data_IF_367109937545
#
_entry.id   IF_367109937545
#
_cell.length_a   1.000
_cell.length_b   1.000
_cell.length_c   1.000
_cell.angle_alpha   90.00
_cell.angle_beta   90.00
_cell.angle_gamma   90.00
#
_symmetry.space_group_name_H-M   'P 1'
#
loop_
_entity.id
_entity.type
_entity.pdbx_description
1 polymer ?
#
# COMPACT_ATOMS: atom_id res chain seq x y z
N UNK A 1 12.93 -2.72 30.44
CA UNK A 1 12.77 -3.86 30.10
C UNK A 1 11.24 -3.96 29.28
N UNK A 2 9.93 -4.13 29.85
CA UNK A 2 9.22 -4.57 29.00
C UNK A 2 8.78 -3.64 27.68
N UNK A 3 8.81 -2.43 27.50
CA UNK A 3 8.93 -1.91 26.54
C UNK A 3 10.03 -2.39 24.73
N UNK A 4 11.23 -2.91 25.46
CA UNK A 4 12.20 -3.49 24.32
C UNK A 4 11.55 -4.80 24.30
N UNK A 5 11.16 -5.55 24.89
CA UNK A 5 10.55 -6.74 24.96
C UNK A 5 9.38 -7.31 24.17
N UNK A 6 8.45 -6.23 24.32
CA UNK A 6 7.28 -6.10 23.44
C UNK A 6 7.80 -5.81 21.75
N UNK A 7 8.55 -5.12 21.43
CA UNK A 7 9.53 -4.55 20.22
C UNK A 7 9.66 -5.78 19.72
N UNK A 8 10.80 -6.66 20.38
CA UNK A 8 11.77 -7.89 19.85
C UNK A 8 10.61 -8.77 19.78
N UNK A 9 9.46 -8.97 20.51
CA UNK A 9 8.82 -9.92 20.11
C UNK A 9 7.54 -9.99 18.60
N UNK A 10 7.41 -8.63 18.26
CA UNK A 10 7.14 -8.65 17.13
C UNK A 10 7.66 -9.61 15.62
N UNK A 11 6.69 -10.25 14.96
CA UNK A 11 7.26 -10.78 13.93
C UNK A 11 7.82 -10.50 13.01
N UNK A 12 8.86 -10.98 12.32
CA UNK A 12 9.58 -9.92 11.19
C UNK A 12 9.45 -9.02 10.45
N UNK A 13 7.86 -9.46 9.56
CA UNK A 13 6.94 -8.86 8.96
C UNK A 13 6.61 -7.23 9.37
N UNK A 14 5.92 -7.31 10.58
CA UNK A 14 5.45 -6.24 11.45
C UNK A 14 6.39 -5.58 11.74
N UNK A 15 7.53 -5.71 12.38
CA UNK A 15 8.56 -5.34 12.89
C UNK A 15 9.50 -4.02 11.88
N UNK A 16 9.52 -5.03 10.29
CA UNK A 16 9.61 -4.39 9.05
C UNK A 16 9.06 -3.03 8.61
N UNK A 17 7.47 -3.13 9.03
CA UNK A 17 6.65 -2.69 8.71
C UNK A 17 6.41 -1.39 9.87
N UNK A 18 6.93 -1.45 10.77
CA UNK A 18 6.87 -0.47 11.66
C UNK A 18 8.35 0.64 11.51
N UNK A 19 9.55 0.19 10.78
CA UNK A 19 10.61 0.73 10.53
C UNK A 19 10.74 1.31 9.24
N UNK A 20 9.42 0.39 8.71
CA UNK A 20 8.67 0.94 7.23
C UNK A 20 9.24 2.20 7.07
N UNK A 21 7.30 2.36 7.87
CA UNK A 21 7.18 3.91 7.99
C UNK A 21 8.58 4.73 8.36
N UNK A 22 9.27 5.06 9.08
CA UNK A 22 10.40 5.56 9.50
C UNK A 22 11.47 5.54 8.47
N UNK A 23 11.22 4.87 8.10
CA UNK A 23 12.17 5.22 6.34
C UNK A 23 11.91 5.57 5.56
N UNK A 24 10.39 5.30 5.53
CA UNK A 24 9.85 5.90 3.90
C UNK A 24 9.55 7.72 4.62
N UNK A 25 9.40 8.19 5.97
CA UNK A 25 9.66 9.43 5.78
C UNK A 25 10.78 10.31 5.81
N UNK A 26 11.59 9.39 6.37
CA UNK A 26 13.13 9.96 5.89
C UNK A 26 13.41 9.76 4.48
N UNK A 27 13.00 8.93 3.66
CA UNK A 27 13.06 8.59 2.20
C UNK A 27 12.76 9.95 1.59
N UNK A 28 11.24 10.59 1.99
CA UNK A 28 10.43 11.52 1.49
C UNK A 28 10.86 12.65 1.93
N UNK A 29 11.98 12.57 2.81
CA UNK A 29 12.39 13.91 3.10
C UNK A 29 13.81 14.20 2.65
N UNK A 30 14.93 12.93 2.31
CA UNK A 30 16.10 13.08 1.74
C UNK A 30 15.22 13.58 0.47
N UNK A 31 14.46 13.23 -0.39
CA UNK A 31 14.65 13.12 -1.48
C UNK A 31 13.93 14.59 -2.03
N UNK A 32 13.11 15.41 -0.88
CA UNK A 32 12.61 16.80 -0.48
C UNK A 32 14.23 17.86 -0.53
N UNK A 33 15.37 16.97 -0.05
CA UNK A 33 16.31 17.91 0.00
C UNK A 33 17.56 17.93 -0.55
N UNK A 34 17.54 16.80 -1.02
CA UNK A 34 18.67 16.11 -2.22
C UNK A 34 18.37 15.29 -2.86
N UNK A 35 17.23 15.82 -4.12
CA UNK A 35 17.02 14.92 -4.89
C UNK A 35 17.92 14.11 -5.78
N UNK A 36 19.17 14.29 -6.10
CA UNK A 36 20.16 13.69 -6.46
C UNK A 36 20.88 12.34 -5.84
N UNK A 37 20.61 12.29 -4.49
CA UNK A 37 21.10 11.78 -3.62
C UNK A 37 20.35 10.60 -3.35
N UNK A 38 19.01 10.37 -3.92
CA UNK A 38 18.00 10.18 -2.74
C UNK A 38 17.88 8.77 -4.02
N UNK A 39 18.12 8.76 -5.46
CA UNK A 39 18.38 8.03 -6.77
C UNK A 39 19.46 6.75 -5.98
N UNK A 40 20.20 6.93 -5.14
CA UNK A 40 21.25 6.42 -5.22
C UNK A 40 21.23 5.34 -3.57
N UNK A 41 20.52 6.04 -2.46
CA UNK A 41 19.68 5.34 -1.07
C UNK A 41 19.27 3.75 -1.55
N UNK A 42 20.02 2.65 -1.02
CA UNK A 42 19.58 1.50 -0.63
C UNK A 42 18.65 1.31 0.08
N UNK A 43 17.27 1.40 -0.36
CA UNK A 43 16.05 1.18 0.60
C UNK A 43 16.61 -0.23 1.56
N UNK A 44 16.80 -0.86 1.37
CA UNK A 44 16.88 -2.33 1.81
C UNK A 44 18.26 -1.51 3.51
N UNK A 45 19.26 -1.36 2.79
CA UNK A 45 20.43 -0.22 4.14
C UNK A 45 19.88 0.67 5.12
N UNK A 46 18.95 0.97 4.43
CA UNK A 46 18.55 2.30 5.42
C UNK A 46 17.28 1.57 6.29
N UNK A 47 16.85 0.73 6.03
CA UNK A 47 15.67 -0.16 7.19
C UNK A 47 16.85 -0.95 8.26
N UNK A 48 17.47 -0.91 7.45
CA UNK A 48 18.73 -2.14 8.73
C UNK A 48 18.99 -1.31 9.21
N UNK A 49 20.00 -0.23 9.49
CA UNK A 49 20.62 0.98 9.64
C UNK A 49 19.23 1.78 10.62
N UNK A 50 18.10 2.05 10.09
CA UNK A 50 17.19 2.93 11.20
C UNK A 50 16.95 1.77 12.49
N UNK A 51 16.77 0.62 11.99
CA UNK A 51 16.47 -0.57 13.22
C UNK A 51 17.56 -0.43 13.86
N UNK A 52 18.70 -1.04 13.60
CA UNK A 52 19.73 -1.46 14.85
C UNK A 52 20.27 0.29 15.27
N UNK A 53 20.20 1.29 14.75
CA UNK A 53 20.18 2.48 15.79
C UNK A 53 18.87 2.52 16.98
N UNK A 54 17.54 2.29 16.50
CA UNK A 54 16.76 2.27 17.20
C UNK A 54 16.76 1.55 18.58
N UNK A 55 17.62 0.18 18.20
CA UNK A 55 18.05 -1.09 19.85
C UNK A 55 19.05 -0.01 20.69
N UNK A 56 19.63 0.31 19.65
CA UNK A 56 21.13 1.00 20.17
C UNK A 56 21.19 1.86 21.16
N UNK A 57 19.79 2.85 20.63
CA UNK A 57 18.86 3.73 21.72
C UNK A 57 18.00 3.35 22.91
N UNK A 58 17.45 2.33 22.48
CA UNK A 58 16.84 1.82 23.57
C UNK A 58 17.58 1.49 24.92
N UNK A 59 18.77 0.38 24.62
CA UNK A 59 20.00 0.09 25.64
C UNK A 59 20.84 1.13 25.90
N UNK A 60 20.82 2.20 25.34
CA UNK A 60 21.37 3.44 25.94
C UNK A 60 20.73 3.93 27.09
N UNK A 61 19.07 4.09 26.86
CA UNK A 61 18.09 4.64 27.72
C UNK A 61 18.13 3.14 29.16
N UNK A 62 18.25 2.47 28.55
CA UNK A 62 18.08 1.39 30.00
C UNK A 62 19.59 0.88 30.73
N UNK A 63 21.08 1.45 30.02
CA UNK A 63 21.73 1.61 30.60
C UNK A 63 21.61 2.68 31.50
N UNK A 64 21.69 4.06 31.20
CA UNK A 64 20.94 4.94 32.24
C UNK A 64 20.16 4.52 33.31
N UNK A 65 18.71 3.96 33.08
CA UNK A 65 17.91 3.90 33.97
C UNK A 65 18.59 2.96 35.07
N UNK A 66 19.40 1.54 34.55
CA UNK A 66 19.70 0.22 35.33
C UNK A 66 20.45 1.02 36.29
N UNK A 67 21.60 1.35 35.74
CA UNK A 67 22.50 2.61 36.41
C UNK A 67 21.90 3.57 37.87
N UNK A 68 20.74 4.52 37.00
CA UNK A 68 20.28 5.10 38.12
C UNK A 68 19.64 4.83 39.35
N UNK A 69 18.61 2.94 39.33
CA UNK A 69 18.41 2.02 39.78
C UNK A 69 19.24 1.61 41.04
N UNK A 70 20.48 1.26 40.43
CA UNK A 70 21.68 0.56 41.21
C UNK A 70 21.95 2.20 42.43
N UNK A 71 22.22 2.80 41.50
CA UNK A 71 22.14 4.04 42.40
C UNK A 71 21.51 4.26 43.79
N UNK A 72 20.04 4.53 43.59
CA UNK A 72 19.08 4.94 44.53
C UNK A 72 19.19 3.48 45.31
N UNK A 73 19.92 2.13 44.66
CA UNK A 73 19.46 1.06 45.95
C UNK A 73 20.93 0.95 46.75
N UNK A 74 21.83 2.45 46.50
CA UNK A 74 23.21 1.65 47.44
C UNK A 74 24.47 1.47 46.99
N UNK A 75 24.08 1.32 45.94
CA UNK A 75 24.99 0.36 45.08
C UNK A 75 26.14 1.81 44.07
N UNK A 76 27.17 1.78 44.19
CA UNK A 76 28.03 3.30 44.40
C UNK A 76 29.46 2.66 43.82
N UNK A 77 29.77 3.41 42.62
CA UNK A 77 31.11 3.44 42.15
C UNK A 77 31.65 2.21 40.86
N UNK A 78 32.77 1.78 40.64
CA UNK A 78 32.80 0.97 40.02
C UNK A 78 32.21 -0.61 40.07
N UNK A 79 31.63 -0.80 40.79
CA UNK A 79 30.87 -2.17 41.48
C UNK A 79 29.71 -2.14 40.29
N UNK A 80 28.63 -0.56 40.82
CA UNK A 80 27.47 -0.38 40.40
C UNK A 80 27.76 -0.45 38.92
N UNK A 81 28.65 0.02 38.19
CA UNK A 81 28.91 0.08 36.67
C UNK A 81 29.05 -1.12 36.03
N UNK A 82 29.98 -1.82 36.63
CA UNK A 82 30.13 -3.51 36.02
C UNK A 82 29.00 -4.17 36.56
N UNK A 83 28.07 -4.01 37.31
CA UNK A 83 26.42 -4.70 37.43
C UNK A 83 25.60 -4.28 36.93
N UNK A 84 25.36 -2.70 36.09
CA UNK A 84 24.87 -2.59 35.43
C UNK A 84 25.28 -2.69 33.64
N UNK A 85 25.96 -2.63 33.56
CA UNK A 85 26.66 -3.53 32.59
C UNK A 85 26.71 -4.67 32.26
N UNK A 86 27.03 -5.55 33.20
CA UNK A 86 26.55 -6.94 32.88
C UNK A 86 25.30 -7.23 33.23
N UNK A 87 24.35 -6.58 33.37
CA UNK A 87 22.43 -6.65 33.65
C UNK A 87 22.05 -6.38 32.09
N UNK A 88 22.94 -4.98 31.42
CA UNK A 88 22.46 -4.72 30.08
C UNK A 88 22.83 -5.74 29.20
N UNK A 89 23.95 -6.35 29.43
CA UNK A 89 24.52 -7.49 28.21
C UNK A 89 23.88 -8.64 28.27
N UNK A 90 23.85 -9.37 29.52
CA UNK A 90 23.03 -10.45 29.61
C UNK A 90 21.09 -10.06 28.88
N UNK A 91 20.79 -9.00 29.48
CA UNK A 91 19.30 -8.46 28.52
C UNK A 91 19.45 -8.72 26.89
N UNK A 92 20.51 -7.87 26.25
CA UNK A 92 20.54 -7.88 25.00
C UNK A 92 21.01 -9.96 24.77
N UNK A 93 21.82 -9.98 25.45
CA UNK A 93 21.85 -11.41 24.83
C UNK A 93 20.77 -12.61 24.74
N UNK A 94 20.06 -12.09 26.21
CA UNK A 94 18.15 -13.04 26.32
C UNK A 94 17.48 -12.58 25.00
N UNK A 95 17.19 -11.52 25.01
CA UNK A 95 16.51 -10.92 23.95
C UNK A 95 16.76 -10.75 22.43
N UNK A 96 18.16 -10.95 22.16
CA UNK A 96 18.83 -11.87 20.78
C UNK A 96 18.26 -13.62 20.58
N UNK A 97 18.29 -14.20 21.41
CA UNK A 97 17.99 -15.59 21.87
C UNK A 97 16.36 -15.82 21.91
N UNK A 98 15.44 -14.68 22.61
CA UNK A 98 14.23 -15.31 22.33
C UNK A 98 13.90 -14.26 20.73
N UNK A 99 14.82 -13.79 19.83
CA UNK A 99 14.29 -13.60 18.41
C UNK A 99 14.80 -14.87 18.19
N UNK A 100 14.94 -14.91 18.08
CA UNK A 100 15.37 -16.62 17.24
C UNK A 100 13.80 -17.79 17.57
N UNK A 101 13.23 -17.14 18.48
CA UNK A 101 12.05 -18.05 18.87
C UNK A 101 10.63 -17.36 17.89
N UNK A 102 11.15 -16.20 17.78
CA UNK A 102 10.03 -15.56 16.42
C UNK A 102 10.30 -15.48 14.99
N UNK A 103 8.82 -16.21 14.46
CA UNK A 103 9.13 -16.16 12.67
C UNK A 103 9.79 -15.26 12.60
N UNK A 104 10.76 -15.82 11.28
CA UNK A 104 11.20 -15.18 10.31
C UNK A 104 12.42 -13.94 10.73
N UNK A 105 12.72 -13.76 12.44
CA UNK A 105 13.64 -13.31 12.81
C UNK A 105 14.88 -14.05 12.88
N UNK A 106 16.05 -13.57 12.45
CA UNK A 106 17.81 -14.59 13.11
C UNK A 106 18.36 -13.98 14.36
N UNK A 107 18.38 -14.52 15.04
CA UNK A 107 19.33 -13.84 16.40
C UNK A 107 20.58 -13.09 15.48
N UNK A 108 21.41 -12.48 16.08
CA UNK A 108 22.75 -12.07 15.72
C UNK A 108 23.60 -11.29 16.56
N UNK A 109 24.55 -11.93 16.40
CA UNK A 109 25.73 -11.47 17.70
C UNK A 109 26.49 -9.86 17.70
N UNK A 110 26.19 -9.70 16.06
CA UNK A 110 26.50 -8.03 15.92
C UNK A 110 25.12 -7.10 16.79
N UNK A 111 24.42 -7.88 16.76
CA UNK A 111 23.14 -7.38 17.12
C UNK A 111 23.38 -7.01 19.06
N UNK A 112 23.72 -7.94 19.46
CA UNK A 112 24.10 -7.67 20.85
C UNK A 112 25.47 -6.67 21.43
N UNK A 113 26.42 -6.71 20.23
CA UNK A 113 27.42 -5.93 20.30
C UNK A 113 27.13 -4.33 20.40
N UNK A 114 26.37 -4.20 19.27
CA UNK A 114 25.72 -3.05 19.01
C UNK A 114 24.55 -2.62 20.50
N UNK A 115 24.08 -3.43 20.82
CA UNK A 115 22.90 -2.72 22.40
C UNK A 115 23.94 -2.68 23.01
N UNK A 116 24.77 -3.86 23.66
CA UNK A 116 25.42 -3.75 24.05
C UNK A 116 26.35 -2.12 24.30
N UNK A 117 27.23 -2.02 23.45
CA UNK A 117 27.80 -0.64 23.37
C UNK A 117 26.33 0.43 23.49
N UNK A 118 25.79 0.42 23.09
CA UNK A 118 24.61 1.76 23.74
C UNK A 118 24.54 1.87 25.29
N UNK A 119 23.97 0.66 25.58
CA UNK A 119 23.97 0.71 26.97
C UNK A 119 25.60 1.20 27.61
N UNK A 120 26.54 0.76 27.03
CA UNK A 120 28.08 1.72 27.65
C UNK A 120 28.02 3.14 27.72
N UNK A 121 27.18 3.54 26.39
CA UNK A 121 27.34 5.09 26.05
C UNK A 121 26.45 5.57 26.96
N UNK A 122 25.08 4.85 27.30
CA UNK A 122 23.95 5.29 28.25
C UNK A 122 25.00 5.47 29.82
N UNK A 123 25.63 4.06 30.54
CA UNK A 123 26.16 4.46 31.66
C UNK A 123 27.28 5.53 31.54
N UNK A 124 27.89 5.07 30.73
CA UNK A 124 29.08 6.96 30.53
C UNK A 124 28.67 7.99 30.77
N UNK A 125 27.39 8.58 29.81
CA UNK A 125 27.17 9.60 29.93
C UNK A 125 26.03 9.88 31.00
N UNK A 126 25.43 8.86 31.51
CA UNK A 126 25.25 9.29 33.66
C UNK A 126 26.11 9.27 34.08
N UNK A 127 27.28 8.91 34.21
CA UNK A 127 28.36 9.35 34.94
C UNK A 127 28.83 10.72 34.99
N UNK A 128 29.06 11.15 33.58
CA UNK A 128 29.70 12.01 33.00
C UNK A 128 28.38 13.38 33.30
N UNK A 129 27.54 13.04 33.58
CA UNK A 129 26.44 14.25 33.82
C UNK A 129 26.38 14.08 35.10
N UNK A 130 26.49 13.21 36.13
CA UNK A 130 26.53 12.76 37.60
C UNK A 130 27.84 13.56 38.03
N UNK A 131 28.83 13.68 37.52
CA UNK A 131 30.14 14.40 37.90
C UNK A 131 29.86 15.84 37.25
N UNK A 132 29.48 16.08 36.63
CA UNK A 132 28.91 17.66 36.50
C UNK A 132 28.29 18.21 37.16
N UNK A 133 26.64 17.36 37.25
CA UNK A 133 25.97 17.62 38.96
C UNK A 133 26.47 17.59 40.31
N UNK A 134 27.84 17.23 40.21
CA UNK A 134 28.40 16.45 41.92
C UNK A 134 29.36 17.93 41.75
N UNK A 135 30.13 18.14 40.23
CA UNK A 135 31.08 19.25 40.63
C UNK A 135 29.96 21.05 40.64
N UNK A 136 29.41 20.70 40.83
CA UNK A 136 28.13 21.72 40.70
C UNK A 136 27.53 21.90 42.08
N UNK A 137 27.94 21.20 43.40
CA UNK A 137 27.26 21.15 44.30
C UNK A 137 28.36 22.34 45.97
N UNK A 138 29.47 21.93 45.45
CA UNK A 138 30.50 22.57 46.26
C UNK A 138 31.13 24.00 46.15
N UNK A 139 30.93 24.52 44.90
CA UNK A 139 30.85 25.71 44.55
C UNK A 139 30.12 26.74 44.08
N UNK A 140 28.64 26.21 43.81
CA UNK A 140 27.91 26.60 42.85
C UNK A 140 26.74 27.36 43.40
N UNK A 141 26.52 26.97 44.89
CA UNK A 141 26.08 28.02 45.56
C UNK A 141 25.38 29.09 45.69
N UNK A 142 26.88 29.32 46.15
CA UNK A 142 27.29 30.91 46.03
C UNK A 142 27.29 31.73 44.81
N UNK A 143 27.27 31.60 43.79
CA UNK A 143 27.85 32.58 42.86
C UNK A 143 26.11 32.18 41.88
N UNK A 144 25.08 32.09 42.02
CA UNK A 144 24.28 32.53 40.67
C UNK A 144 23.57 34.42 41.09
N UNK A 145 24.92 34.41 40.32
CA UNK A 145 24.29 36.15 40.38
C UNK A 145 23.16 36.74 39.30
N UNK A 146 22.48 37.10 39.59
CA UNK A 146 21.13 38.01 38.71
C UNK A 146 21.42 37.80 37.38
N UNK A 147 22.73 38.15 36.40
CA UNK A 147 23.27 37.87 35.36
C UNK A 147 22.83 36.88 34.75
N UNK A 148 23.35 35.26 35.14
CA UNK A 148 22.86 34.12 34.80
C UNK A 148 21.55 33.82 34.83
N UNK A 149 20.41 34.21 36.11
CA UNK A 149 18.93 34.41 35.27
C UNK A 149 18.65 35.10 34.66
N UNK A 150 18.70 35.50 33.86
CA UNK A 150 18.27 36.61 33.06
C UNK A 150 18.95 35.76 32.00
N UNK A 151 20.49 35.56 32.08
CA UNK A 151 20.85 35.15 30.70
C UNK A 151 19.81 33.59 30.40
N UNK A 152 19.56 32.87 31.34
CA UNK A 152 19.18 31.30 31.41
C UNK A 152 17.24 31.80 30.82
N UNK A 153 16.42 32.71 31.17
CA UNK A 153 15.28 33.65 30.76
C UNK A 153 15.77 33.74 29.24
N UNK A 154 16.67 34.53 28.86
CA UNK A 154 16.90 35.16 27.74
C UNK A 154 17.16 33.94 26.69
N UNK A 155 17.82 32.50 26.99
CA UNK A 155 17.77 31.37 26.19
C UNK A 155 16.73 30.98 26.17
N UNK A 156 15.81 30.54 27.02
CA UNK A 156 14.62 29.81 27.03
C UNK A 156 13.27 30.70 26.12
N UNK A 157 13.14 31.99 26.42
CA UNK A 157 12.63 32.97 25.54
C UNK A 157 13.03 32.46 23.95
N UNK A 158 14.14 32.58 23.52
CA UNK A 158 14.54 32.65 22.49
C UNK A 158 14.12 31.19 21.47
N UNK A 159 14.79 29.78 22.70
CA UNK A 159 14.32 28.89 22.24
C UNK A 159 12.23 28.29 22.29
N UNK A 160 11.93 28.96 22.92
CA UNK A 160 10.52 29.27 22.97
C UNK A 160 9.97 29.72 21.57
N UNK A 161 10.24 30.99 21.19
CA UNK A 161 10.02 31.65 19.80
C UNK A 161 10.36 30.47 18.51
N UNK A 162 11.99 30.11 18.39
CA UNK A 162 12.19 29.37 17.67
C UNK A 162 11.26 28.17 17.51
N UNK A 163 11.13 27.49 18.88
CA UNK A 163 10.51 26.29 18.49
C UNK A 163 8.38 26.72 17.88
N UNK A 164 8.02 28.01 18.67
CA UNK A 164 7.00 28.49 17.98
C UNK A 164 6.88 28.61 16.54
N UNK A 165 7.74 29.14 16.18
CA UNK A 165 7.95 29.94 14.33
C UNK A 165 8.20 28.35 13.57
N UNK A 166 9.38 27.47 14.23
CA UNK A 166 9.53 26.07 13.56
C UNK A 166 7.62 25.33 13.18
N UNK A 167 7.04 25.36 14.32
CA UNK A 167 5.64 24.76 14.37
C UNK A 167 4.32 25.45 13.26
N UNK A 168 4.75 26.71 13.82
CA UNK A 168 3.92 27.80 12.35
C UNK A 168 4.22 27.63 11.09
N UNK A 169 5.85 27.46 10.94
CA UNK A 169 6.38 27.43 9.73
C UNK A 169 5.96 25.66 9.24
N UNK A 170 6.17 24.83 9.80
CA UNK A 170 5.25 23.58 9.35
C UNK A 170 4.28 23.22 8.79
N UNK A 171 3.06 24.12 9.95
CA UNK A 171 1.61 23.98 9.72
C UNK A 171 1.21 24.62 8.30
N UNK A 172 1.61 25.95 8.17
CA UNK A 172 1.70 26.72 7.08
C UNK A 172 2.26 26.06 5.57
N UNK A 173 3.31 25.14 5.49
CA UNK A 173 3.62 24.32 4.75
C UNK A 173 2.95 23.11 4.08
N UNK A 174 2.31 22.93 4.84
CA UNK A 174 1.45 21.04 4.69
C UNK A 174 -0.05 22.02 4.24
N UNK A 175 -0.42 22.58 4.65
CA UNK A 175 -1.72 23.22 3.87
C UNK A 175 -0.94 23.79 2.21
N UNK A 176 -0.45 24.78 2.16
CA UNK A 176 -0.09 24.74 0.67
C UNK A 176 0.06 23.83 0.13
N UNK A 177 1.12 22.74 0.60
CA UNK A 177 1.76 21.64 -0.41
C UNK A 177 0.36 20.62 -0.99
N UNK A 178 -1.01 20.53 -0.09
CA UNK A 178 -2.15 20.37 -0.19
C UNK A 178 -2.66 20.48 -1.38
N UNK A 179 -2.81 22.02 -0.99
CA UNK A 179 -3.30 23.17 -2.25
C UNK A 179 -2.48 23.02 -3.62
N UNK A 180 -1.63 23.02 -3.63
CA UNK A 180 -0.61 23.06 -4.83
C UNK A 180 -0.80 21.30 -5.74
N UNK A 181 -0.82 20.40 -4.75
CA UNK A 181 -0.88 18.85 -5.14
C UNK A 181 -2.16 18.76 -5.78
N UNK A 182 -3.11 19.32 -5.12
CA UNK A 182 -4.64 18.99 -5.92
C UNK A 182 -4.68 19.87 -7.08
N UNK A 183 -4.18 21.02 -6.69
CA UNK A 183 -4.16 22.11 -7.82
C UNK A 183 -3.29 21.42 -9.33
N UNK A 184 -2.14 20.55 -9.21
CA UNK A 184 -1.72 20.21 -10.10
C UNK A 184 -2.22 18.96 -10.92
N UNK A 185 -2.44 18.00 -9.51
CA UNK A 185 -3.87 16.66 -10.35
C UNK A 185 -5.15 17.25 -10.77
N UNK A 186 -5.26 18.71 -10.81
CA UNK A 186 -6.51 19.60 -11.10
C UNK A 186 -5.82 19.97 -13.23
N UNK A 187 -4.92 19.91 -13.33
CA UNK A 187 -4.04 21.00 -14.10
C UNK A 187 -3.70 19.86 -15.01
N UNK A 188 -3.14 18.34 -14.29
CA UNK A 188 -2.90 17.26 -15.23
C UNK A 188 -4.28 16.45 -16.13
N UNK A 189 -5.21 16.55 -14.50
CA UNK A 189 -7.00 16.09 -15.46
C UNK A 189 -7.03 17.02 -16.24
N UNK A 190 -7.24 18.18 -16.47
CA UNK A 190 -7.63 18.74 -17.68
C UNK A 190 -6.68 18.96 -19.05
N UNK A 191 -5.37 18.62 -18.18
CA UNK A 191 -4.68 18.85 -19.89
C UNK A 191 -5.33 17.50 -20.60
N UNK A 192 -5.67 16.20 -19.81
CA UNK A 192 -5.98 15.09 -20.68
C UNK A 192 -6.75 15.25 -21.16
N UNK A 193 -8.17 15.66 -20.35
CA UNK A 193 -9.13 15.95 -21.09
C UNK A 193 -9.31 16.47 -22.28
N UNK A 194 -8.24 17.58 -21.89
CA UNK A 194 -8.15 18.50 -23.23
C UNK A 194 -7.65 17.91 -24.31
N UNK A 195 -6.73 16.86 -24.28
CA UNK A 195 -6.05 16.21 -25.33
C UNK A 195 -6.90 14.91 -25.87
N UNK A 196 -7.93 14.32 -25.10
CA UNK A 196 -8.94 13.47 -25.55
C UNK A 196 -10.12 13.78 -26.34
N UNK A 197 -10.32 15.05 -26.10
CA UNK A 197 -11.27 16.15 -26.62
C UNK A 197 -10.64 16.39 -28.01
N UNK A 198 -9.76 16.93 -27.87
CA UNK A 198 -9.32 17.27 -29.60
C UNK A 198 -8.91 15.99 -30.13
N UNK A 199 -8.23 15.07 -30.27
CA UNK A 199 -8.24 13.73 -30.62
C UNK A 199 -9.55 13.51 -31.17
N UNK A 200 -10.76 13.42 -30.06
CA UNK A 200 -11.79 13.03 -30.72
C UNK A 200 -12.53 13.91 -32.20
N UNK A 201 -12.34 15.12 -31.80
CA UNK A 201 -13.06 16.25 -32.66
C UNK A 201 -12.03 16.04 -33.99
N UNK A 202 -10.57 15.83 -33.86
CA UNK A 202 -9.84 15.37 -35.22
C UNK A 202 -10.14 14.25 -36.03
N UNK A 203 -10.83 13.06 -35.40
CA UNK A 203 -10.69 12.01 -35.77
C UNK A 203 -12.44 11.91 -36.20
N UNK A 204 -12.75 12.28 -35.33
CA UNK A 204 -14.47 12.64 -35.93
C UNK A 204 -14.40 13.36 -37.47
N UNK A 205 -13.97 14.94 -37.26
CA UNK A 205 -14.05 15.40 -38.72
C UNK A 205 -13.29 14.86 -39.61
N UNK A 206 -12.28 14.02 -39.59
CA UNK A 206 -11.23 13.23 -40.10
C UNK A 206 -12.28 12.25 -41.48
N UNK A 207 -13.01 11.69 -40.35
CA UNK A 207 -14.17 10.26 -40.32
C UNK A 207 -15.18 10.42 -41.32
N UNK A 208 -15.82 12.11 -41.07
CA UNK A 208 -16.46 12.38 -42.01
C UNK A 208 -16.52 13.05 -43.51
N UNK A 209 -15.02 13.64 -43.34
CA UNK A 209 -14.85 14.20 -44.76
C UNK A 209 -13.74 13.33 -45.31
N UNK A 210 -13.06 12.02 -45.20
CA UNK A 210 -12.35 11.12 -45.86
C UNK A 210 -13.01 9.66 -45.87
N UNK A 211 -13.56 9.24 -44.71
CA UNK A 211 -13.77 8.00 -44.77
C UNK A 211 -14.89 7.55 -44.91
N UNK A 212 -16.11 8.32 -44.57
CA UNK A 212 -17.19 8.03 -44.46
C UNK A 212 -17.95 7.16 -45.75
N UNK A 213 -17.84 6.99 -46.81
CA UNK A 213 -17.88 6.12 -47.99
C UNK A 213 -16.69 4.88 -47.82
N UNK A 214 -15.93 4.69 -47.24
CA UNK A 214 -15.17 3.58 -47.49
C UNK A 214 -15.13 2.27 -46.37
N UNK A 215 -15.13 1.25 -46.82
CA UNK A 215 -15.67 0.51 -46.29
C UNK A 215 -14.81 -0.69 -45.52
N UNK A 216 -13.74 -0.40 -45.13
CA UNK A 216 -12.36 -0.92 -45.13
C UNK A 216 -11.90 -1.51 -43.74
N UNK A 217 -10.73 -2.00 -43.52
CA UNK A 217 -9.76 -2.11 -42.21
C UNK A 217 -10.04 -0.99 -41.36
N UNK A 218 -9.31 0.00 -42.40
CA UNK A 218 -8.75 1.57 -41.53
C UNK A 218 -10.28 2.08 -41.02
N UNK A 219 -11.14 1.78 -41.89
CA UNK A 219 -12.82 2.69 -40.98
C UNK A 219 -12.86 2.19 -39.95
N UNK A 220 -13.14 0.81 -39.59
CA UNK A 220 -13.27 0.33 -38.24
C UNK A 220 -12.17 0.36 -37.12
N UNK A 221 -11.08 0.63 -37.74
CA UNK A 221 -9.84 1.12 -36.56
C UNK A 221 -10.16 2.47 -35.78
N UNK A 222 -10.87 3.31 -36.83
CA UNK A 222 -10.61 4.21 -36.56
C UNK A 222 -12.13 5.01 -36.24
N UNK A 223 -13.30 3.84 -36.29
CA UNK A 223 -14.50 4.09 -35.24
C UNK A 223 -14.51 3.22 -34.02
N UNK A 224 -13.49 2.50 -33.54
CA UNK A 224 -12.99 1.68 -32.54
C UNK A 224 -12.26 2.91 -31.54
N UNK A 225 -11.46 3.99 -32.50
CA UNK A 225 -10.56 4.31 -31.54
C UNK A 225 -11.86 5.58 -30.86
N UNK A 226 -12.49 6.01 -32.33
CA UNK A 226 -13.32 7.57 -31.69
C UNK A 226 -14.74 6.62 -30.80
N UNK A 227 -14.93 5.54 -30.58
CA UNK A 227 -16.05 5.47 -29.20
C UNK A 227 -15.13 5.12 -28.26
N UNK A 228 -13.86 4.49 -27.90
CA UNK A 228 -13.22 4.43 -26.85
C UNK A 228 -13.28 6.02 -26.38
N UNK A 229 -12.74 7.16 -27.22
CA UNK A 229 -12.27 8.64 -26.92
C UNK A 229 -13.78 8.86 -26.29
N UNK A 230 -14.66 8.74 -26.84
CA UNK A 230 -16.10 8.72 -26.56
C UNK A 230 -16.27 8.41 -25.03
N UNK A 231 -16.41 7.20 -24.67
CA UNK A 231 -16.50 6.86 -23.09
C UNK A 231 -15.24 7.13 -22.44
N UNK A 232 -13.76 7.41 -22.83
CA UNK A 232 -12.91 7.91 -22.00
C UNK A 232 -13.59 9.72 -21.35
N UNK A 233 -14.20 10.09 -22.61
CA UNK A 233 -14.35 11.76 -22.67
C UNK A 233 -15.26 11.45 -21.45
N UNK A 234 -16.39 10.55 -21.25
CA UNK A 234 -17.42 10.37 -20.16
C UNK A 234 -17.14 10.11 -19.15
N UNK A 235 -16.35 9.50 -19.00
CA UNK A 235 -15.69 9.08 -17.75
C UNK A 235 -14.96 9.54 -17.25
N UNK A 236 -14.18 10.72 -17.82
CA UNK A 236 -13.25 12.28 -17.11
C UNK A 236 -14.64 12.69 -16.69
N UNK A 237 -15.25 13.30 -17.64
CA UNK A 237 -16.10 14.70 -16.82
C UNK A 237 -17.39 13.76 -15.61
N UNK A 238 -17.96 12.67 -15.76
CA UNK A 238 -19.01 12.17 -14.60
C UNK A 238 -18.13 10.44 -14.06
N UNK A 239 -17.29 10.14 -13.16
CA UNK A 239 -16.46 9.46 -13.09
C UNK A 239 -17.10 8.54 -12.62
N UNK A 240 -17.90 9.01 -11.45
CA UNK A 240 -18.87 8.07 -10.15
C UNK A 240 -20.22 7.67 -11.09
N UNK A 241 -20.73 7.84 -11.99
CA UNK A 241 -22.28 7.26 -12.37
C UNK A 241 -21.36 6.75 -13.63
N UNK A 242 -20.94 7.13 -14.65
CA UNK A 242 -19.95 6.11 -15.28
C UNK A 242 -19.93 4.43 -15.35
N UNK A 243 -19.31 4.71 -13.91
CA UNK A 243 -18.48 3.76 -13.43
C UNK A 243 -19.21 2.30 -12.98
N UNK A 244 -20.66 2.94 -12.56
CA UNK A 244 -21.70 1.80 -12.11
C UNK A 244 -22.45 1.31 -13.49
N UNK A 245 -23.04 2.57 -14.38
CA UNK A 245 -23.09 1.68 -15.74
C UNK A 245 -22.48 0.77 -16.30
N UNK A 246 -21.29 1.07 -16.37
CA UNK A 246 -20.34 0.77 -17.72
C UNK A 246 -20.00 -0.99 -16.93
N UNK A 247 -19.99 -0.93 -15.30
CA UNK A 247 -20.19 -2.43 -14.29
C UNK A 247 -21.63 -3.28 -15.02
N UNK A 248 -22.22 -2.65 -14.98
CA UNK A 248 -23.60 -3.17 -15.17
C UNK A 248 -23.60 -3.37 -16.97
N UNK A 249 -23.53 -2.81 -17.78
CA UNK A 249 -23.32 -3.01 -19.33
C UNK A 249 -22.47 -4.06 -19.50
N UNK A 250 -21.25 -4.25 -18.81
CA UNK A 250 -20.34 -4.98 -18.80
C UNK A 250 -20.67 -6.75 -18.27
N UNK A 251 -21.56 -6.55 -16.73
CA UNK A 251 -22.15 -8.06 -16.25
C UNK A 251 -22.85 -7.95 -17.63
N UNK A 252 -24.23 -7.48 -18.33
CA UNK A 252 -25.31 -7.29 -19.02
C UNK A 252 -24.68 -8.63 -20.21
N UNK A 253 -23.52 -7.73 -20.81
CA UNK A 253 -22.71 -8.32 -22.04
C UNK A 253 -22.02 -9.77 -21.84
N UNK A 254 -21.98 -9.50 -20.43
CA UNK A 254 -20.89 -11.04 -20.53
C UNK A 254 -21.95 -12.24 -19.92
N UNK A 255 -23.31 -11.99 -19.16
CA UNK A 255 -24.47 -12.99 -19.12
C UNK A 255 -24.46 -12.96 -20.87
N UNK A 256 -25.28 -12.44 -21.40
CA UNK A 256 -25.21 -12.48 -22.90
C UNK A 256 -24.53 -13.49 -23.96
N UNK A 257 -23.13 -13.04 -24.17
CA UNK A 257 -21.94 -13.96 -24.25
C UNK A 257 -22.32 -15.39 -24.08
N UNK A 258 -22.46 -15.49 -22.70
CA UNK A 258 -22.38 -16.83 -21.95
C UNK A 258 -23.61 -17.54 -22.77
N UNK A 259 -25.13 -16.93 -22.58
CA UNK A 259 -26.11 -17.53 -23.36
C UNK A 259 -25.78 -17.88 -24.40
N UNK A 260 -25.25 -16.87 -25.21
CA UNK A 260 -24.34 -17.07 -26.81
C UNK A 260 -24.01 -18.46 -27.18
N UNK A 261 -22.74 -18.44 -26.33
CA UNK A 261 -22.09 -20.01 -26.62
C UNK A 261 -22.32 -21.00 -25.78
N UNK A 262 -23.30 -20.53 -25.16
CA UNK A 262 -24.14 -22.32 -24.43
C UNK A 262 -25.11 -22.59 -25.83
N UNK A 263 -25.69 -21.68 -26.53
CA UNK A 263 -26.69 -21.98 -27.53
C UNK A 263 -25.93 -22.46 -28.70
N UNK A 264 -24.40 -21.89 -29.12
CA UNK A 264 -23.05 -22.39 -29.88
C UNK A 264 -22.93 -23.68 -29.54
N UNK A 265 -22.71 -24.14 -28.54
CA UNK A 265 -22.21 -25.33 -28.09
C UNK A 265 -23.29 -26.67 -28.40
N UNK A 266 -24.77 -26.00 -27.95
CA UNK A 266 -25.40 -26.74 -27.79
C UNK A 266 -25.78 -27.49 -29.60
N UNK A 267 -25.72 -26.67 -30.15
CA UNK A 267 -26.15 -26.44 -31.89
C UNK A 267 -24.42 -27.02 -32.40
N UNK A 268 -23.83 -26.96 -32.01
CA UNK A 268 -22.35 -27.81 -32.08
C UNK A 268 -22.68 -29.17 -32.15
N UNK A 269 -22.78 -29.81 -31.13
CA UNK A 269 -23.10 -31.32 -30.52
C UNK A 269 -24.23 -31.58 -31.45
N UNK A 270 -25.47 -31.05 -31.70
CA UNK A 270 -26.49 -31.45 -32.67
C UNK A 270 -25.68 -31.59 -33.93
N UNK A 271 -24.87 -30.81 -34.03
CA UNK A 271 -24.83 -31.30 -36.03
C UNK A 271 -23.43 -32.09 -36.03
N UNK A 272 -23.00 -32.13 -34.97
CA UNK A 272 -21.80 -33.31 -34.73
C UNK A 272 -22.50 -34.69 -34.73
N UNK A 273 -23.88 -34.64 -33.90
CA UNK A 273 -25.11 -35.99 -34.08
C UNK A 273 -25.07 -36.32 -34.77
N UNK A 274 -26.02 -35.46 -35.53
CA UNK A 274 -26.66 -35.35 -37.10
C UNK A 274 -25.80 -35.69 -38.16
N UNK A 275 -24.49 -35.05 -38.30
CA UNK A 275 -23.64 -35.72 -39.10
C UNK A 275 -22.97 -37.65 -38.80
N UNK A 276 -23.20 -37.98 -37.66
CA UNK A 276 -22.96 -38.95 -37.49
C UNK A 276 -24.29 -40.39 -37.41
N UNK A 277 -25.43 -39.46 -37.84
CA UNK A 277 -26.34 -40.47 -38.38
C UNK A 277 -26.34 -40.76 -39.63
N UNK A 278 -26.44 -42.16 -40.46
CA UNK A 278 -25.80 -42.52 -41.51
C UNK A 278 -27.35 -43.31 -42.46
N UNK A 279 -28.20 -43.43 -41.36
CA UNK A 279 -29.40 -43.79 -42.59
C UNK A 279 -30.39 -42.75 -42.28
N UNK A 280 -31.44 -42.92 -43.36
CA UNK A 280 -32.50 -42.15 -43.58
C UNK A 280 -33.32 -42.98 -42.46
N UNK A 281 -34.14 -42.09 -41.87
CA UNK A 281 -35.34 -42.64 -40.33
C UNK A 281 -36.63 -43.00 -41.25
N UNK A 282 -36.45 -44.66 -41.39
CA UNK A 282 -37.74 -44.96 -42.14
C UNK A 282 -38.58 -45.59 -40.55
N UNK A 283 -38.46 -45.49 -39.48
CA UNK A 283 -39.17 -45.89 -38.11
C UNK A 283 -39.22 -44.84 -37.54
N UNK A 284 -39.70 -44.92 -36.41
CA UNK A 284 -39.67 -44.14 -35.24
C UNK A 284 -38.75 -44.47 -34.13
N UNK A 285 -38.32 -43.50 -34.12
CA UNK A 285 -37.00 -43.93 -32.64
C UNK A 285 -37.22 -43.26 -31.22
N UNK A 286 -37.43 -43.69 -30.44
CA UNK A 286 -38.04 -43.16 -29.07
C UNK A 286 -36.31 -42.54 -28.66
N UNK A 287 -35.60 -42.79 -28.54
CA UNK A 287 -33.93 -42.45 -27.89
C UNK A 287 -33.48 -41.08 -28.62
N UNK A 288 -33.43 -41.23 -30.15
CA UNK A 288 -33.81 -40.35 -30.50
C UNK A 288 -34.52 -38.95 -30.47
N UNK A 289 -35.81 -39.18 -30.13
CA UNK A 289 -36.86 -38.31 -29.58
C UNK A 289 -36.77 -37.72 -28.50
N UNK A 290 -36.14 -38.45 -27.49
CA UNK A 290 -36.12 -38.24 -26.05
C UNK A 290 -34.93 -37.11 -25.70
N UNK A 291 -33.67 -37.03 -26.85
CA UNK A 291 -33.04 -36.49 -26.91
C UNK A 291 -33.44 -35.29 -27.77
N UNK A 292 -33.81 -34.99 -28.63
CA UNK A 292 -34.08 -33.68 -29.62
C UNK A 292 -34.94 -32.94 -29.34
N UNK A 293 -36.39 -33.71 -28.78
CA UNK A 293 -37.47 -32.85 -27.88
C UNK A 293 -37.23 -32.34 -26.63
N UNK A 294 -37.36 -31.03 -26.37
CA UNK A 294 -37.48 -30.87 -24.51
C UNK A 294 -39.20 -30.94 -24.10
N UNK A 295 -40.29 -30.52 -24.25
CA UNK A 295 -41.86 -30.85 -24.47
C UNK A 295 -42.65 -30.86 -26.05
N UNK A 296 -43.51 -31.23 -25.91
CA UNK A 296 -44.50 -31.55 -26.76
C UNK A 296 -45.63 -31.12 -25.79
N UNK A 297 -46.44 -29.69 -26.65
CA UNK A 297 -47.75 -29.33 -25.42
C UNK A 297 -48.99 -29.35 -26.95
N UNK A 298 -50.07 -30.20 -26.53
CA UNK A 298 -50.86 -30.51 -27.17
C UNK A 298 -52.13 -29.64 -26.87
N UNK A 299 -52.78 -28.98 -28.29
CA UNK A 299 -53.95 -27.99 -27.94
C UNK A 299 -55.19 -28.32 -28.57
N UNK A 300 -56.12 -28.07 -29.16
CA UNK A 300 -56.82 -29.01 -29.71
C UNK A 300 -57.30 -29.01 -31.24
N UNK A 301 -56.76 -27.96 -32.09
CA UNK A 301 -56.28 -28.56 -33.52
C UNK A 301 -55.14 -28.28 -33.67
N UNK A 302 -53.73 -27.92 -32.89
CA UNK A 302 -52.68 -27.85 -32.82
C UNK A 302 -51.25 -28.43 -31.83
N UNK A 303 -50.53 -28.85 -32.59
CA UNK A 303 -49.37 -29.20 -31.48
C UNK A 303 -48.27 -28.09 -31.46
N UNK A 304 -47.24 -28.27 -30.52
CA UNK A 304 -46.32 -27.13 -30.26
C UNK A 304 -44.91 -28.56 -29.72
N UNK A 305 -44.19 -28.67 -30.64
CA UNK A 305 -43.04 -29.09 -30.27
C UNK A 305 -41.64 -28.04 -29.85
N UNK A 306 -41.18 -28.30 -28.79
CA UNK A 306 -39.77 -27.55 -28.37
C UNK A 306 -38.89 -28.45 -28.61
N UNK A 307 -37.99 -27.85 -29.13
CA UNK A 307 -36.96 -28.80 -29.08
C UNK A 307 -35.95 -27.83 -28.39
N UNK A 308 -34.64 -29.08 -27.90
CA UNK A 308 -33.93 -28.76 -26.77
C UNK A 308 -32.69 -27.90 -27.49
N UNK A 309 -32.61 -27.52 -28.66
CA UNK A 309 -32.01 -26.82 -29.09
C UNK A 309 -32.83 -25.12 -29.40
N UNK A 310 -33.88 -24.89 -28.75
CA UNK A 310 -34.54 -23.53 -28.61
C UNK A 310 -35.48 -23.53 -29.72
N UNK A 311 -35.73 -24.25 -30.69
CA UNK A 311 -36.64 -24.12 -31.81
C UNK A 311 -37.76 -24.94 -31.52
N UNK A 312 -39.00 -23.49 -31.83
CA UNK A 312 -40.11 -24.00 -31.51
C UNK A 312 -40.75 -24.22 -33.36
N UNK A 313 -41.99 -25.67 -33.08
CA UNK A 313 -42.53 -25.93 -34.12
C UNK A 313 -44.03 -25.99 -33.79
N UNK A 314 -44.84 -25.54 -34.71
CA UNK A 314 -46.20 -25.83 -34.42
C UNK A 314 -46.64 -26.84 -35.68
N UNK A 315 -47.43 -27.66 -35.25
CA UNK A 315 -48.08 -29.05 -36.49
C UNK A 315 -49.38 -29.08 -36.19
N UNK A 316 -50.43 -28.55 -36.96
CA UNK A 316 -51.75 -28.52 -37.22
C UNK A 316 -51.63 -30.42 -36.88
N UNK A 317 -52.87 -30.97 -36.20
CA UNK A 317 -53.10 -31.79 -35.87
C UNK A 317 -54.78 -32.01 -36.56
#
# INVERSE_FOLDING_TARGET
MGLIFYFSSKPAVQSKELSGNVTEIVVQTVQRVAPNRAAELDIGRLHHLIRKNAHFFSYLVLGVLVLNALRRSGVYGSKGIMIAFLICVLYAISDEFHQTFVPGRSGEIRDVIIDSAGATVGVLGYLGMSRVWRMGEKEIIFSLSWANIIAIGGVLVTLSLGIYNTLQHRLTINKTKYIDTITMERIKWLKKLRVDISRFSGLTSFWVKTLSHSDGKESHELLKEIDILRVMIKLRLNPAEEIYRLRELKQNTLVENAEREGKRQRIEEMTEFLKGQSYELEEYDEQLVRRLIEKITIFDDEATVQFKLGVEINVEI
#
